data_IF_579713925898
#
_entry.id   IF_579713925898
#
_cell.length_a   1.000
_cell.length_b   1.000
_cell.length_c   1.000
_cell.angle_alpha   90.00
_cell.angle_beta   90.00
_cell.angle_gamma   90.00
#
_symmetry.space_group_name_H-M   'P 1'
#
loop_
_entity.id
_entity.type
_entity.pdbx_description
1 polymer ?
#
# COMPACT_ATOMS: atom_id res chain seq x y z
N UNK A 1 20.66 -22.56 14.65
CA UNK A 1 21.45 -21.28 14.42
C UNK A 1 20.90 -20.44 13.27
N UNK A 2 19.91 -19.29 13.68
CA UNK A 2 19.60 -18.90 12.01
C UNK A 2 20.16 -18.03 11.71
N UNK A 3 21.07 -18.06 10.56
CA UNK A 3 21.91 -16.94 10.31
C UNK A 3 20.97 -15.30 9.45
N UNK A 4 21.21 -14.43 10.47
CA UNK A 4 20.71 -13.48 10.53
C UNK A 4 20.94 -12.25 9.28
N UNK A 5 22.21 -13.03 8.38
CA UNK A 5 22.60 -12.20 7.44
C UNK A 5 22.33 -11.80 6.05
N UNK A 6 21.04 -12.25 6.02
CA UNK A 6 20.25 -12.17 4.28
C UNK A 6 19.45 -11.34 4.27
N UNK A 7 18.66 -10.27 4.56
CA UNK A 7 17.63 -10.01 3.93
C UNK A 7 17.95 -8.81 2.90
N UNK A 8 17.92 -9.56 1.87
CA UNK A 8 17.54 -8.14 0.77
C UNK A 8 16.55 -7.90 -0.29
N UNK A 9 16.02 -6.76 0.89
CA UNK A 9 14.80 -6.25 0.72
C UNK A 9 14.91 -5.60 -0.82
N UNK A 10 14.15 -5.52 -1.65
CA UNK A 10 14.20 -5.31 -2.81
C UNK A 10 12.78 -5.34 -3.51
N UNK A 11 11.85 -4.06 -3.65
CA UNK A 11 10.48 -4.07 -4.46
C UNK A 11 10.87 -4.07 -6.01
N UNK A 12 10.16 -5.18 -6.59
CA UNK A 12 9.95 -4.28 -8.04
C UNK A 12 8.30 -4.35 -8.01
N UNK A 13 8.31 -3.12 -9.30
CA UNK A 13 7.31 -2.80 -9.78
C UNK A 13 7.44 -2.61 -11.39
N UNK A 14 6.61 -3.67 -11.62
CA UNK A 14 6.03 -3.60 -13.05
C UNK A 14 4.90 -2.99 -13.55
N UNK A 15 4.64 -1.78 -13.89
CA UNK A 15 3.36 -0.94 -14.31
C UNK A 15 3.75 -0.13 -16.00
N UNK A 16 3.06 -0.12 -16.59
CA UNK A 16 2.83 0.52 -17.97
C UNK A 16 3.42 1.85 -17.88
N UNK A 17 4.81 2.46 -18.04
CA UNK A 17 5.03 3.79 -18.73
C UNK A 17 5.01 5.10 -17.55
N UNK A 18 5.13 4.40 -16.24
CA UNK A 18 5.37 5.24 -15.23
C UNK A 18 6.60 5.39 -14.86
N UNK A 19 6.87 6.46 -15.03
CA UNK A 19 8.38 6.48 -14.16
C UNK A 19 8.23 6.54 -12.45
N UNK A 20 7.34 6.88 -12.57
CA UNK A 20 6.91 6.69 -10.45
C UNK A 20 6.05 5.53 -10.22
N UNK A 21 7.29 5.19 -8.73
CA UNK A 21 6.08 4.03 -8.18
C UNK A 21 5.24 4.37 -8.20
N UNK A 22 4.07 3.05 -8.85
CA UNK A 22 2.63 2.90 -8.37
C UNK A 22 2.06 2.55 -6.98
N UNK A 23 1.14 2.90 -6.51
CA UNK A 23 0.85 2.86 -5.08
C UNK A 23 0.33 4.19 -4.27
N UNK A 24 0.00 3.40 -3.21
CA UNK A 24 -0.20 5.12 -2.19
C UNK A 24 1.16 5.03 -1.47
N UNK A 25 1.41 6.54 -2.14
CA UNK A 25 2.50 7.65 -1.77
C UNK A 25 2.88 7.09 -0.15
N UNK A 26 1.87 7.18 0.62
CA UNK A 26 2.08 7.17 2.15
C UNK A 26 2.87 5.63 2.56
N UNK A 27 2.23 4.69 2.00
CA UNK A 27 2.70 3.09 1.77
C UNK A 27 4.42 2.97 1.40
N UNK A 28 4.73 3.15 0.35
CA UNK A 28 5.78 3.60 -0.06
C UNK A 28 6.74 4.39 0.69
N UNK A 29 6.09 5.42 1.35
CA UNK A 29 7.22 6.22 2.51
C UNK A 29 7.48 5.28 3.92
N UNK A 30 5.81 4.84 4.17
CA UNK A 30 6.10 3.87 5.92
C UNK A 30 7.23 2.68 5.61
N UNK A 31 6.29 1.83 4.42
CA UNK A 31 7.10 0.45 4.24
C UNK A 31 8.01 0.66 3.74
N UNK A 32 8.49 1.31 2.74
CA UNK A 32 9.98 1.24 2.00
C UNK A 32 10.95 2.20 2.31
N UNK A 33 10.89 3.53 2.42
CA UNK A 33 11.63 4.43 2.51
C UNK A 33 11.79 4.17 3.90
N UNK A 34 11.44 4.51 4.63
CA UNK A 34 11.58 4.59 6.61
C UNK A 34 12.11 3.15 6.39
N UNK A 35 12.15 2.13 6.07
CA UNK A 35 12.88 0.93 5.94
C UNK A 35 13.99 1.16 4.68
N UNK A 36 14.01 2.03 4.32
CA UNK A 36 15.89 2.16 3.22
C UNK A 36 15.66 1.02 2.68
N UNK A 37 14.32 0.38 2.09
CA UNK A 37 14.28 -0.51 1.10
C UNK A 37 14.31 -0.46 -0.43
N UNK A 38 15.12 -0.41 -1.29
CA UNK A 38 15.22 -0.50 -2.31
C UNK A 38 14.12 -0.48 -3.80
N UNK A 39 13.74 0.86 -4.08
CA UNK A 39 12.62 0.42 -5.20
C UNK A 39 13.05 0.55 -6.31
N UNK A 40 12.93 -0.92 -7.07
CA UNK A 40 13.43 -1.01 -8.55
C UNK A 40 12.51 -1.08 -9.92
N UNK A 41 12.07 0.17 -10.53
CA UNK A 41 10.99 0.23 -10.95
C UNK A 41 11.43 0.06 -12.56
N UNK A 42 10.64 -0.66 -13.43
CA UNK A 42 10.58 -1.22 -14.66
C UNK A 42 11.83 -2.64 -14.82
N UNK A 43 11.78 -3.12 -13.83
CA UNK A 43 12.37 -4.40 -13.48
C UNK A 43 11.11 -5.42 -13.14
N UNK A 44 11.68 -6.56 -13.12
CA UNK A 44 10.32 -7.53 -12.64
C UNK A 44 11.47 -9.26 -12.28
N UNK A 45 11.11 -9.68 -11.64
CA UNK A 45 10.91 -11.41 -11.33
C UNK A 45 11.27 -11.82 -12.86
N UNK A 46 12.36 -12.63 -13.59
CA UNK A 46 12.33 -13.41 -14.43
C UNK A 46 12.61 -14.57 -14.15
N UNK A 47 13.23 -14.79 -13.23
CA UNK A 47 13.91 -16.35 -12.55
C UNK A 47 13.37 -16.69 -11.12
N UNK A 48 13.73 -17.88 -10.55
CA UNK A 48 13.74 -18.26 -9.36
C UNK A 48 14.76 -19.73 -9.19
N UNK A 49 15.40 -19.16 -8.26
CA UNK A 49 16.70 -20.43 -8.43
C UNK A 49 16.90 -21.43 -6.72
N UNK A 50 16.96 -22.40 -6.78
CA UNK A 50 16.69 -23.24 -5.27
C UNK A 50 16.29 -24.56 -5.63
N UNK A 51 16.44 -25.29 -4.81
CA UNK A 51 15.63 -26.72 -4.79
C UNK A 51 15.06 -26.96 -3.75
N UNK A 52 14.03 -27.59 -3.50
CA UNK A 52 12.94 -27.05 -2.24
C UNK A 52 12.92 -26.05 -1.81
N UNK A 53 14.26 -24.92 -1.44
CA UNK A 53 13.84 -23.68 -0.53
C UNK A 53 14.81 -22.73 -2.02
N UNK A 54 14.28 -21.44 -2.00
CA UNK A 54 14.33 -20.67 -2.58
C UNK A 54 16.02 -20.29 -2.03
N UNK A 55 16.59 -20.10 -3.30
CA UNK A 55 18.18 -19.52 -2.76
C UNK A 55 18.70 -17.70 -3.41
N UNK A 56 17.96 -17.75 -4.35
CA UNK A 56 18.17 -16.44 -5.14
C UNK A 56 16.90 -16.01 -6.32
N UNK A 57 16.44 -14.84 -7.00
CA UNK A 57 15.33 -14.60 -8.03
C UNK A 57 16.72 -14.03 -9.17
N UNK A 58 16.25 -14.23 -10.23
CA UNK A 58 16.66 -13.40 -11.30
C UNK A 58 15.83 -12.39 -11.64
N UNK A 59 16.14 -10.99 -11.57
CA UNK A 59 15.79 -9.84 -12.16
C UNK A 59 16.00 -9.49 -13.27
N UNK A 60 15.69 -8.68 -14.13
CA UNK A 60 15.55 -8.33 -15.19
C UNK A 60 14.67 -6.99 -15.19
N UNK A 61 15.49 -6.03 -16.48
CA UNK A 61 14.66 -4.82 -16.94
C UNK A 61 13.50 -4.96 -17.65
N UNK A 62 12.48 -4.61 -17.95
CA UNK A 62 11.69 -4.77 -18.91
C UNK A 62 11.12 -3.49 -19.56
N UNK A 63 11.34 -3.82 -21.16
CA UNK A 63 10.58 -2.76 -22.08
C UNK A 63 9.58 -2.39 -22.19
N UNK A 64 8.92 -1.56 -23.06
CA UNK A 64 7.95 -1.25 -23.30
C UNK A 64 6.29 -1.91 -23.27
N UNK A 65 6.79 -2.92 -23.57
CA UNK A 65 6.06 -3.89 -24.32
C UNK A 65 5.61 -5.18 -23.09
N UNK A 66 6.37 -4.59 -20.93
CA UNK A 66 6.89 -5.60 -20.44
C UNK A 66 7.24 -6.66 -20.54
N UNK A 67 8.10 -6.72 -22.11
CA UNK A 67 8.64 -8.41 -21.60
C UNK A 67 10.05 -8.26 -21.01
N UNK A 68 10.74 -8.71 -20.99
CA UNK A 68 12.35 -9.16 -20.10
C UNK A 68 12.86 -8.73 -21.64
N UNK A 69 13.93 -7.68 -21.10
CA UNK A 69 15.46 -7.11 -21.98
C UNK A 69 16.15 -8.07 -21.61
N UNK A 70 16.70 -9.11 -23.37
CA UNK A 70 17.68 -10.20 -22.95
C UNK A 70 18.76 -9.44 -22.46
N UNK A 71 19.75 -10.07 -21.35
CA UNK A 71 21.44 -9.36 -21.10
C UNK A 71 21.15 -8.47 -19.89
N UNK A 72 19.91 -8.20 -19.54
CA UNK A 72 19.87 -7.19 -18.53
C UNK A 72 19.82 -8.13 -16.95
N UNK A 73 19.78 -9.62 -17.39
CA UNK A 73 19.34 -10.30 -15.68
C UNK A 73 20.81 -9.69 -15.12
N UNK A 74 20.19 -9.91 -13.77
CA UNK A 74 21.45 -10.46 -12.32
C UNK A 74 20.55 -11.21 -11.13
N UNK A 75 21.23 -11.21 -10.20
CA UNK A 75 20.89 -12.26 -9.52
C UNK A 75 20.74 -11.58 -8.33
N UNK A 76 19.73 -11.80 -7.39
CA UNK A 76 19.25 -11.39 -5.80
C UNK A 76 19.86 -12.78 -4.86
N UNK A 77 20.37 -12.91 -3.81
CA UNK A 77 20.24 -14.08 -3.33
C UNK A 77 18.88 -13.60 -2.30
N UNK A 78 18.37 -14.34 -2.11
CA UNK A 78 17.39 -14.17 -1.14
C UNK A 78 16.57 -16.00 -0.80
N UNK A 79 16.43 -15.68 0.35
CA UNK A 79 15.13 -17.02 0.75
C UNK A 79 13.90 -17.09 0.76
N UNK A 80 13.04 -15.95 0.96
CA UNK A 80 11.99 -15.96 0.42
C UNK A 80 11.24 -14.62 -0.44
N UNK A 81 10.52 -14.93 -1.21
CA UNK A 81 10.13 -13.90 -2.72
C UNK A 81 8.07 -13.82 -2.26
N UNK A 82 7.92 -12.24 -1.98
CA UNK A 82 6.73 -12.17 -2.21
C UNK A 82 6.20 -11.62 -3.12
N UNK A 83 5.11 -11.87 -3.59
CA UNK A 83 4.73 -11.85 -4.62
C UNK A 83 3.15 -10.75 -4.66
N UNK A 84 2.97 -9.48 -5.05
CA UNK A 84 1.87 -8.87 -5.23
C UNK A 84 1.49 -8.48 -6.69
N UNK A 85 1.24 -9.69 -7.24
CA UNK A 85 0.98 -9.16 -8.67
C UNK A 85 -0.57 -9.04 -9.35
N UNK A 86 -1.44 -8.40 -8.24
CA UNK A 86 -2.36 -7.57 -8.73
C UNK A 86 -3.82 -8.83 -8.57
N UNK A 87 -4.72 -8.54 -8.76
CA UNK A 87 -5.88 -8.74 -8.14
C UNK A 87 -6.92 -9.16 -9.63
N UNK A 88 -7.33 -10.54 -10.24
CA UNK A 88 -8.52 -10.40 -11.15
C UNK A 88 -9.32 -10.66 -10.60
N UNK A 89 -10.28 -10.13 -11.09
CA UNK A 89 -12.06 -10.44 -10.42
C UNK A 89 -12.23 -11.75 -10.73
N UNK A 90 -13.13 -12.35 -10.13
CA UNK A 90 -14.05 -13.78 -10.33
C UNK A 90 -15.30 -12.99 -10.99
N UNK A 91 -15.45 -12.99 -12.37
CA UNK A 91 -16.32 -12.55 -12.99
C UNK A 91 -17.42 -14.08 -13.62
N UNK A 92 -16.88 -15.34 -13.18
CA UNK A 92 -17.88 -16.46 -13.17
C UNK A 92 -19.17 -16.55 -13.53
N UNK A 93 -19.64 -15.68 -12.61
CA UNK A 93 -21.19 -16.13 -12.35
C UNK A 93 -21.65 -14.38 -13.26
N UNK A 94 -20.77 -13.29 -13.64
CA UNK A 94 -21.52 -12.33 -14.43
C UNK A 94 -21.37 -13.02 -15.84
N UNK A 95 -20.18 -13.61 -16.10
CA UNK A 95 -20.02 -14.50 -17.91
C UNK A 95 -21.76 -15.40 -17.88
N UNK A 96 -21.71 -16.39 -17.07
CA UNK A 96 -23.05 -17.16 -17.01
C UNK A 96 -23.75 -16.49 -17.50
N UNK A 97 -24.42 -14.86 -16.67
CA UNK A 97 -25.64 -14.63 -17.18
C UNK A 97 -25.71 -13.57 -17.99
N UNK A 98 -24.64 -13.29 -19.35
CA UNK A 98 -24.18 -12.68 -20.63
C UNK A 98 -24.23 -11.63 -20.21
N UNK A 99 -23.74 -11.12 -18.74
CA UNK A 99 -22.83 -9.91 -18.81
C UNK A 99 -21.72 -9.37 -18.94
N UNK A 100 -21.50 -8.93 -19.82
CA UNK A 100 -20.35 -8.40 -20.79
C UNK A 100 -19.10 -8.22 -19.86
N UNK A 101 -18.20 -8.54 -20.37
CA UNK A 101 -16.45 -8.46 -19.79
C UNK A 101 -15.35 -7.69 -20.62
N UNK A 102 -14.94 -6.82 -19.97
CA UNK A 102 -13.19 -6.51 -20.54
C UNK A 102 -12.50 -8.07 -20.90
N UNK A 103 -11.96 -8.33 -22.31
CA UNK A 103 -11.10 -9.41 -22.51
C UNK A 103 -9.95 -9.42 -21.85
N UNK A 104 -9.21 -8.01 -21.89
CA UNK A 104 -8.07 -8.26 -20.84
C UNK A 104 -7.42 -8.19 -19.37
N UNK A 105 -8.88 -7.49 -18.74
CA UNK A 105 -9.00 -7.64 -17.31
C UNK A 105 -9.49 -8.45 -16.41
N UNK A 106 -11.31 -8.95 -17.63
CA UNK A 106 -12.12 -9.69 -16.93
C UNK A 106 -12.61 -8.53 -16.32
N UNK A 107 -13.00 -7.30 -16.46
CA UNK A 107 -14.12 -6.84 -15.88
C UNK A 107 -15.02 -6.40 -16.12
N UNK A 108 -15.88 -6.64 -15.21
CA UNK A 108 -17.71 -6.25 -15.71
C UNK A 108 -17.58 -4.61 -16.68
N UNK A 109 -18.07 -4.58 -17.53
CA UNK A 109 -18.24 -3.50 -18.42
C UNK A 109 -19.48 -2.88 -17.72
N UNK A 110 -19.78 -1.53 -17.84
CA UNK A 110 -20.64 -0.70 -17.56
C UNK A 110 -20.69 0.67 -17.62
N UNK A 111 -21.95 1.17 -18.34
CA UNK A 111 -21.97 2.43 -18.82
C UNK A 111 -22.03 3.54 -17.58
N UNK A 112 -21.77 4.80 -17.87
CA UNK A 112 -21.74 5.59 -17.17
C UNK A 112 -22.62 5.93 -15.61
N UNK A 113 -23.73 4.77 -15.82
CA UNK A 113 -24.79 5.02 -14.55
C UNK A 113 -24.21 3.17 -13.80
N UNK A 114 -23.23 2.90 -14.02
CA UNK A 114 -22.56 1.70 -13.22
C UNK A 114 -23.58 0.40 -13.78
N UNK A 115 -24.89 0.52 -14.49
CA UNK A 115 -25.47 -0.57 -15.22
C UNK A 115 -25.06 -1.40 -16.46
N UNK A 116 -24.68 -2.40 -16.48
CA UNK A 116 -24.27 -3.42 -17.09
C UNK A 116 -25.26 -3.13 -18.42
N UNK A 117 -24.72 -4.22 -19.72
CA UNK A 117 -25.20 -4.55 -21.03
C UNK A 117 -26.59 -5.13 -20.79
N UNK A 118 -27.08 -5.75 -19.62
CA UNK A 118 -28.37 -6.19 -19.04
C UNK A 118 -29.03 -5.43 -18.21
N UNK A 119 -30.35 -5.11 -18.49
CA UNK A 119 -30.51 -3.70 -17.62
C UNK A 119 -31.54 -4.07 -16.67
N UNK A 120 -31.05 -3.11 -15.35
CA UNK A 120 -31.70 -3.65 -14.12
C UNK A 120 -30.40 -4.21 -13.00
N UNK A 121 -29.57 -4.44 -14.18
CA UNK A 121 -28.19 -5.22 -13.13
C UNK A 121 -26.73 -4.19 -13.60
N UNK A 122 -26.60 -4.25 -12.21
CA UNK A 122 -25.69 -3.05 -12.17
C UNK A 122 -24.47 -3.88 -11.10
N UNK A 123 -23.15 -3.25 -11.71
CA UNK A 123 -21.83 -3.88 -11.25
C UNK A 123 -21.06 -2.29 -10.77
N UNK A 124 -20.35 -3.18 -9.31
CA UNK A 124 -19.33 -2.01 -8.89
C UNK A 124 -17.58 -2.65 -7.75
N UNK A 125 -17.26 -2.03 -7.52
CA UNK A 125 -16.27 -2.42 -6.83
C UNK A 125 -15.05 -3.11 -7.89
N UNK A 126 -14.91 -4.43 -7.23
CA UNK A 126 -13.70 -5.30 -7.46
C UNK A 126 -13.84 -5.66 -8.93
N UNK A 127 -15.17 -6.27 -9.05
CA UNK A 127 -15.95 -6.61 -9.83
C UNK A 127 -15.95 -5.90 -11.60
N UNK A 128 -15.94 -4.69 -10.96
CA UNK A 128 -16.28 -3.63 -12.18
C UNK A 128 -14.65 -2.82 -12.96
N UNK A 129 -13.96 -3.07 -11.22
CA UNK A 129 -12.27 -2.36 -11.38
C UNK A 129 -11.93 -2.97 -9.81
N UNK A 130 -10.93 -2.85 -9.67
CA UNK A 130 -10.02 -3.30 -8.95
C UNK A 130 -9.61 -2.00 -8.44
N UNK A 131 -9.90 -1.19 -6.97
CA UNK A 131 -9.33 -0.41 -6.30
C UNK A 131 -8.27 -0.56 -5.55
N UNK A 132 -7.48 0.40 -4.96
CA UNK A 132 -6.50 0.05 -4.03
C UNK A 132 -7.23 0.88 -2.67
N UNK A 133 -8.43 1.59 -2.75
CA UNK A 133 -8.93 1.95 -1.44
C UNK A 133 -10.17 1.10 -1.43
N UNK A 134 -10.92 0.82 -0.26
CA UNK A 134 -11.93 0.67 0.12
C UNK A 134 -13.23 1.73 0.10
N UNK A 135 -12.80 2.65 0.07
CA UNK A 135 -13.38 3.92 0.58
C UNK A 135 -13.88 4.04 -0.96
N UNK A 136 -13.07 4.06 -2.22
CA UNK A 136 -13.41 4.29 -3.18
C UNK A 136 -14.47 3.45 -3.45
N UNK A 137 -14.23 1.54 -3.21
CA UNK A 137 -15.50 0.53 -3.34
C UNK A 137 -16.96 1.05 -2.70
N UNK A 138 -16.77 1.42 -1.74
CA UNK A 138 -17.84 2.01 -0.72
C UNK A 138 -18.25 3.23 -1.99
N UNK A 139 -17.90 4.37 -2.11
CA UNK A 139 -18.48 5.25 -2.46
C UNK A 139 -18.89 4.87 -4.14
N UNK A 140 -18.48 3.97 -4.72
CA UNK A 140 -19.11 3.11 -6.26
C UNK A 140 -20.26 2.43 -5.57
N UNK A 141 -19.67 1.68 -4.87
CA UNK A 141 -21.26 0.77 -4.20
C UNK A 141 -22.18 1.71 -4.01
N UNK A 142 -22.51 2.81 -3.30
CA UNK A 142 -23.42 3.82 -2.93
C UNK A 142 -23.99 4.13 -4.55
N UNK A 143 -22.97 4.75 -5.48
CA UNK A 143 -23.61 5.26 -6.24
C UNK A 143 -24.56 4.30 -7.33
N UNK A 144 -23.84 2.94 -7.62
CA UNK A 144 -24.94 1.68 -7.70
C UNK A 144 -25.93 1.26 -7.35
N UNK A 145 -25.72 1.71 -5.73
CA UNK A 145 -26.94 0.86 -5.23
C UNK A 145 -28.13 2.08 -5.67
N UNK A 146 -28.31 3.49 -5.19
CA UNK A 146 -28.50 4.54 -5.63
C UNK A 146 -29.30 4.19 -7.20
N UNK A 147 -28.57 3.96 -8.29
CA UNK A 147 -28.67 4.14 -9.21
C UNK A 147 -29.88 2.93 -9.91
N UNK A 148 -29.43 1.81 -8.87
CA UNK A 148 -30.30 0.25 -9.07
C UNK A 148 -31.97 0.81 -8.36
N UNK A 149 -31.63 1.20 -7.24
CA UNK A 149 -33.40 1.89 -6.84
C UNK A 149 -33.96 2.83 -7.69
N UNK A 150 -33.03 3.95 -8.13
CA UNK A 150 -34.35 4.88 -9.11
C UNK A 150 -34.21 3.93 -10.10
N UNK A 151 -33.61 3.06 -10.85
CA UNK A 151 -34.25 2.49 -12.24
C UNK A 151 -35.47 1.41 -11.61
N UNK A 152 -35.53 1.00 -11.00
CA UNK A 152 -36.95 0.30 -9.95
C UNK A 152 -37.93 1.05 -9.95
N UNK A 153 -37.83 2.31 -9.27
CA UNK A 153 -38.50 3.47 -9.04
C UNK A 153 -38.98 4.36 -10.37
N UNK A 154 -38.35 3.90 -11.74
CA UNK A 154 -38.52 4.98 -12.76
C UNK A 154 -38.22 6.38 -12.51
N UNK A 155 -37.00 6.69 -12.06
CA UNK A 155 -36.68 7.71 -11.35
C UNK A 155 -35.11 8.03 -12.56
N UNK A 156 -34.43 9.07 -12.75
CA UNK A 156 -33.12 9.57 -12.92
C UNK A 156 -32.07 8.79 -12.44
N UNK A 157 -31.23 8.32 -13.24
CA UNK A 157 -30.42 7.96 -12.76
C UNK A 157 -28.94 8.93 -12.41
N UNK A 158 -28.25 8.82 -12.25
CA UNK A 158 -27.33 9.79 -11.74
C UNK A 158 -25.23 9.16 -12.45
N UNK A 159 -24.92 10.13 -12.93
CA UNK A 159 -23.45 9.50 -13.76
C UNK A 159 -23.01 9.50 -12.38
N UNK A 160 -21.92 8.11 -12.76
CA UNK A 160 -20.87 8.18 -11.62
C UNK A 160 -19.56 8.92 -12.31
N UNK A 161 -19.20 9.43 -11.60
CA UNK A 161 -17.58 10.58 -11.85
C UNK A 161 -16.65 10.19 -10.95
N UNK A 162 -15.30 9.29 -11.40
CA UNK A 162 -14.41 8.87 -10.74
C UNK A 162 -13.79 9.48 -10.32
N UNK A 163 -13.39 10.75 -11.31
CA UNK A 163 -12.39 11.74 -11.61
C UNK A 163 -12.84 12.85 -10.08
N UNK A 164 -14.00 12.84 -9.91
CA UNK A 164 -14.04 13.57 -8.50
C UNK A 164 -13.51 13.40 -7.50
N UNK A 165 -13.84 11.94 -6.88
CA UNK A 165 -13.35 11.41 -5.85
C UNK A 165 -11.31 10.97 -5.34
N UNK A 166 -10.71 11.19 -6.93
CA UNK A 166 -9.67 10.60 -6.83
C UNK A 166 -8.59 11.80 -7.32
N UNK A 167 -8.80 13.09 -7.67
CA UNK A 167 -7.81 14.17 -8.02
C UNK A 167 -6.76 14.24 -6.64
N UNK A 168 -6.08 13.61 -6.60
CA UNK A 168 -4.20 14.34 -5.88
C UNK A 168 -4.06 15.28 -7.11
N UNK A 169 -4.04 16.30 -6.61
CA UNK A 169 -3.57 17.88 -7.35
C UNK A 169 -1.82 17.23 -7.51
N UNK A 170 -1.96 17.50 -9.08
CA UNK A 170 -0.61 17.86 -9.69
C UNK A 170 0.04 18.66 -9.00
N UNK A 171 1.15 19.44 -8.90
CA UNK A 171 2.21 20.37 -8.96
C UNK A 171 2.40 21.04 -7.29
N UNK A 172 3.27 20.87 -7.36
CA UNK A 172 3.99 21.59 -5.63
C UNK A 172 5.44 22.26 -6.22
N UNK A 173 6.00 23.28 -6.21
CA UNK A 173 7.09 23.78 -6.57
C UNK A 173 8.03 23.62 -5.57
N UNK A 174 9.36 23.91 -5.61
CA UNK A 174 10.66 23.98 -5.16
C UNK A 174 10.35 24.09 -3.78
N UNK A 175 10.37 23.01 -3.06
CA UNK A 175 10.79 23.21 -1.23
C UNK A 175 10.96 21.50 -0.78
N UNK A 176 10.86 21.13 0.31
CA UNK A 176 11.36 20.05 1.01
C UNK A 176 9.63 19.58 0.82
N UNK A 177 9.26 17.94 -0.04
CA UNK A 177 7.76 17.23 -0.34
C UNK A 177 8.06 16.19 0.56
N UNK A 178 6.84 16.35 0.97
CA UNK A 178 6.52 14.90 2.20
C UNK A 178 5.19 14.87 1.79
N UNK A 179 4.86 13.05 2.25
CA UNK A 179 3.61 12.67 2.47
C UNK A 179 3.24 12.45 3.40
N UNK A 180 1.83 12.88 3.67
CA UNK A 180 1.25 12.85 4.88
C UNK A 180 0.70 11.12 4.87
N UNK A 181 1.00 10.88 6.26
CA UNK A 181 0.56 9.34 6.85
C UNK A 181 -0.54 9.15 7.46
N UNK A 182 -1.09 10.12 7.74
CA UNK A 182 -1.92 10.21 8.88
C UNK A 182 -3.34 9.56 8.60
N UNK A 183 -3.84 9.17 6.99
CA UNK A 183 -4.78 8.93 6.38
C UNK A 183 -4.70 7.81 5.31
N UNK A 184 -5.30 7.56 4.76
CA UNK A 184 -4.97 7.01 3.29
C UNK A 184 -5.02 8.15 2.56
N UNK A 185 -6.08 9.04 2.40
CA UNK A 185 -5.48 10.43 1.45
C UNK A 185 -4.40 10.40 0.70
N UNK A 186 -2.94 10.58 1.98
CA UNK A 186 -2.14 10.75 1.31
C UNK A 186 -1.54 11.66 0.79
N UNK A 187 -1.84 12.95 1.36
CA UNK A 187 -1.51 14.31 1.02
C UNK A 187 -0.12 14.81 0.80
N UNK A 188 0.42 15.19 -0.55
CA UNK A 188 1.51 15.97 -1.00
C UNK A 188 1.35 17.44 -0.12
N UNK A 189 2.57 17.45 0.32
CA UNK A 189 2.94 18.10 1.58
C UNK A 189 3.99 18.80 1.03
N UNK A 190 4.10 20.53 1.08
CA UNK A 190 5.07 21.02 0.98
C UNK A 190 6.01 22.00 1.76
N UNK A 191 6.79 21.99 2.78
CA UNK A 191 7.28 23.05 3.37
C UNK A 191 8.22 23.89 2.98
N UNK A 192 7.97 24.82 2.87
CA UNK A 192 8.55 26.47 2.51
C UNK A 192 8.76 27.86 3.79
N UNK A 193 10.03 28.31 3.94
CA UNK A 193 9.70 29.39 4.93
C UNK A 193 9.65 30.63 4.31
N UNK A 194 8.66 31.55 4.68
CA UNK A 194 9.01 32.99 4.15
C UNK A 194 10.21 33.84 4.87
N UNK A 195 10.20 34.77 4.21
CA UNK A 195 11.13 35.92 4.56
C UNK A 195 11.65 35.99 6.05
N UNK A 196 10.52 36.20 6.82
CA UNK A 196 10.75 36.34 7.78
C UNK A 196 11.11 34.50 8.94
N UNK A 197 11.36 33.62 8.24
CA UNK A 197 11.88 32.32 8.55
C UNK A 197 10.33 31.60 9.14
N UNK A 198 9.12 31.69 8.95
CA UNK A 198 8.28 31.35 9.16
C UNK A 198 8.00 30.09 8.53
N UNK A 199 7.40 29.12 9.00
CA UNK A 199 7.51 27.71 8.32
C UNK A 199 5.84 27.94 7.61
N UNK A 200 5.98 27.84 6.24
CA UNK A 200 4.54 28.02 5.51
C UNK A 200 4.46 26.26 5.10
N UNK A 201 3.36 25.73 5.29
CA UNK A 201 2.92 24.36 5.11
C UNK A 201 1.75 24.29 4.24
N UNK A 202 1.77 23.88 2.74
CA UNK A 202 0.85 23.84 2.28
C UNK A 202 0.48 22.32 1.62
N UNK A 203 -0.63 22.26 0.70
CA UNK A 203 -1.19 20.46 0.52
C UNK A 203 -1.96 20.32 1.42
N UNK A 204 -2.11 20.19 2.33
CA UNK A 204 -2.86 19.63 3.56
C UNK A 204 -4.56 19.67 3.29
N UNK A 205 -4.74 19.13 3.43
CA UNK A 205 -6.71 18.89 3.67
C UNK A 205 -6.84 19.12 4.61
N UNK A 206 -6.54 19.13 5.94
CA UNK A 206 -6.99 18.82 7.20
C UNK A 206 -6.03 19.00 8.62
N UNK A 207 -6.30 19.76 9.44
CA UNK A 207 -5.38 19.80 10.54
C UNK A 207 -3.98 19.06 10.63
N UNK A 208 -4.60 17.69 10.65
CA UNK A 208 -3.74 16.55 11.26
C UNK A 208 -2.49 16.64 10.07
N UNK A 209 -2.85 16.88 8.55
CA UNK A 209 -1.83 17.13 7.62
C UNK A 209 -0.81 18.06 8.35
N UNK A 210 -1.24 19.15 8.61
CA UNK A 210 -0.47 20.37 9.51
C UNK A 210 0.93 20.23 10.41
N UNK A 211 0.03 19.52 11.36
CA UNK A 211 0.84 18.56 12.35
C UNK A 211 1.60 17.66 12.21
N UNK A 212 1.16 16.71 10.97
CA UNK A 212 2.24 15.77 10.52
C UNK A 212 3.27 16.13 9.75
N UNK A 213 2.96 17.71 9.23
CA UNK A 213 4.78 18.42 8.86
C UNK A 213 5.57 18.74 9.42
N UNK A 214 4.94 19.50 10.84
CA UNK A 214 6.19 20.02 11.58
C UNK A 214 6.19 18.94 12.72
N UNK A 215 5.85 17.56 13.24
CA UNK A 215 6.16 16.77 13.59
C UNK A 215 7.53 15.73 12.51
N UNK A 216 7.26 15.83 11.60
CA UNK A 216 7.99 14.93 10.62
C UNK A 216 9.36 16.16 10.29
N UNK A 217 9.34 17.09 10.18
CA UNK A 217 10.54 17.98 10.36
C UNK A 217 11.29 17.85 12.10
N UNK A 218 10.53 17.90 12.38
CA UNK A 218 11.04 18.32 13.98
C UNK A 218 11.88 17.07 14.54
N UNK A 219 11.13 15.59 14.32
CA UNK A 219 11.64 14.41 14.92
C UNK A 219 10.53 13.40 14.04
N UNK A 220 11.18 12.77 13.26
CA UNK A 220 10.02 11.86 12.25
C UNK A 220 9.69 10.63 13.28
N UNK A 221 8.43 10.28 13.49
CA UNK A 221 7.60 9.32 14.60
C UNK A 221 7.10 8.29 13.55
N UNK A 222 7.19 6.76 14.43
CA UNK A 222 6.69 5.84 13.41
C UNK A 222 6.15 5.38 14.51
N UNK A 223 4.59 4.44 14.34
CA UNK A 223 4.19 2.97 14.71
C UNK A 223 4.59 2.10 13.94
N UNK A 224 5.60 1.16 15.14
CA UNK A 224 6.08 -0.01 15.09
C UNK A 224 5.27 -1.01 15.04
N UNK A 225 4.94 -2.45 13.55
CA UNK A 225 4.48 -3.51 13.36
C UNK A 225 5.83 -4.15 13.53
N UNK A 226 5.23 -5.42 14.15
CA UNK A 226 6.64 -6.47 14.56
C UNK A 226 5.98 -7.64 14.69
N UNK A 227 6.81 -8.86 15.12
CA UNK A 227 6.20 -9.84 15.38
C UNK A 227 7.02 -10.47 16.55
N UNK A 228 6.04 -11.06 17.62
CA UNK A 228 7.18 -11.42 18.67
C UNK A 228 6.78 -12.99 19.10
N UNK A 229 7.60 -13.49 19.64
CA UNK A 229 7.35 -15.29 19.92
C UNK A 229 7.25 -15.58 20.95
N UNK A 230 6.36 -16.45 21.64
CA UNK A 230 6.50 -17.13 22.52
C UNK A 230 7.17 -18.24 23.29
N UNK A 231 7.10 -19.52 24.56
CA UNK A 231 8.34 -20.30 24.71
C UNK A 231 8.73 -21.48 23.51
N UNK A 232 7.59 -21.43 22.80
CA UNK A 232 7.36 -22.59 21.44
C UNK A 232 7.73 -22.37 20.38
N UNK A 233 8.42 -20.81 20.21
CA UNK A 233 8.11 -20.29 19.22
C UNK A 233 7.19 -19.80 17.74
N UNK A 234 5.96 -20.07 18.55
CA UNK A 234 4.95 -18.97 17.59
C UNK A 234 5.29 -17.87 17.56
N UNK A 235 4.75 -17.34 16.54
CA UNK A 235 4.91 -16.20 16.19
C UNK A 235 3.57 -15.11 16.31
N UNK A 236 3.47 -14.00 16.89
CA UNK A 236 2.35 -13.17 17.34
C UNK A 236 2.94 -11.73 16.43
N UNK A 237 1.63 -11.62 16.01
CA UNK A 237 2.01 -9.77 15.60
C UNK A 237 1.68 -8.78 16.75
N UNK A 238 2.48 -7.68 16.67
CA UNK A 238 2.85 -6.87 17.62
C UNK A 238 2.84 -5.63 17.03
N UNK A 239 2.76 -4.44 18.11
CA UNK A 239 2.91 -2.71 17.18
C UNK A 239 3.35 -2.17 18.67
N UNK A 240 4.38 -1.43 18.57
CA UNK A 240 4.56 -0.31 19.60
C UNK A 240 3.29 0.21 20.18
N UNK A 241 3.78 0.55 21.62
CA UNK A 241 2.18 1.13 22.30
C UNK A 241 2.27 2.31 21.57
N UNK A 242 3.37 3.18 21.88
CA UNK A 242 3.42 4.30 21.15
C UNK A 242 4.36 4.89 19.98
N UNK A 243 4.23 6.03 19.27
CA UNK A 243 5.18 6.20 18.10
C UNK A 243 6.76 6.00 18.21
N UNK A 244 7.51 5.66 17.61
CA UNK A 244 8.94 5.87 18.17
C UNK A 244 9.78 6.33 17.28
N UNK A 245 11.01 7.10 17.03
CA UNK A 245 11.57 8.07 16.53
C UNK A 245 12.26 7.02 14.88
N UNK A 246 11.94 7.40 14.24
CA UNK A 246 12.39 6.91 12.71
C UNK A 246 13.51 6.03 12.76
N UNK A 247 14.93 6.77 13.33
CA UNK A 247 16.20 6.84 12.92
C UNK A 247 16.67 5.20 14.19
N UNK A 248 15.33 5.30 15.25
CA UNK A 248 15.34 4.12 16.22
C UNK A 248 14.23 2.89 15.93
N UNK A 249 13.86 3.25 15.07
CA UNK A 249 12.47 1.76 14.42
C UNK A 249 13.28 0.39 14.40
N UNK A 250 14.74 0.09 13.76
CA UNK A 250 15.50 -0.47 13.10
C UNK A 250 16.12 -1.60 14.81
N UNK A 251 16.50 -1.02 15.55
CA UNK A 251 16.86 -0.98 17.33
C UNK A 251 15.71 -1.55 18.10
N UNK A 252 14.03 -0.54 17.93
CA UNK A 252 13.01 -1.64 18.46
C UNK A 252 13.04 -2.57 17.80
N UNK A 253 12.84 -3.10 16.68
CA UNK A 253 12.42 -4.25 15.64
C UNK A 253 13.46 -5.60 16.47
N UNK A 254 14.88 -5.22 16.50
CA UNK A 254 15.58 -5.86 16.91
C UNK A 254 15.59 -6.22 18.46
N UNK A 255 14.85 -5.66 19.62
CA UNK A 255 14.71 -5.58 21.03
C UNK A 255 13.46 -6.45 21.00
N UNK A 256 12.73 -6.34 20.61
CA UNK A 256 11.23 -6.93 19.97
C UNK A 256 11.49 -8.41 20.00
N UNK A 257 12.82 -8.57 18.93
CA UNK A 257 13.02 -9.86 19.04
C UNK A 257 13.56 -11.00 19.75
N UNK A 258 13.78 -10.08 20.65
CA UNK A 258 14.07 -10.82 21.94
C UNK A 258 13.19 -11.41 23.21
N UNK A 259 12.02 -10.81 22.73
CA UNK A 259 10.84 -10.61 23.53
C UNK A 259 10.75 -12.15 23.75
N UNK A 260 10.38 -13.08 24.34
CA UNK A 260 9.25 -14.11 24.67
C UNK A 260 7.68 -13.80 25.77
N UNK A 261 7.10 -14.20 24.82
CA UNK A 261 5.76 -13.53 25.65
C UNK A 261 5.09 -15.17 26.25
N UNK A 262 4.06 -14.67 26.90
CA UNK A 262 3.07 -15.50 27.43
C UNK A 262 1.93 -15.20 26.99
N UNK A 263 1.27 -16.22 26.22
CA UNK A 263 -0.29 -16.07 24.84
C UNK A 263 -1.16 -15.48 26.25
N UNK A 264 -1.18 -16.07 27.05
CA UNK A 264 -2.00 -15.26 28.32
C UNK A 264 -2.33 -13.98 28.64
N UNK A 265 -0.99 -13.42 28.10
CA UNK A 265 -0.79 -12.14 28.92
C UNK A 265 -0.76 -10.82 27.88
N UNK A 266 -1.78 -11.52 27.04
CA UNK A 266 -1.43 -10.36 25.39
C UNK A 266 -2.27 -9.51 25.36
N UNK A 267 -2.98 -8.73 26.07
CA UNK A 267 -3.63 -7.43 26.18
C UNK A 267 -2.80 -6.56 26.94
N UNK A 268 -1.33 -7.08 27.51
CA UNK A 268 -0.33 -5.96 28.78
C UNK A 268 0.77 -5.55 27.19
N UNK A 269 0.51 -4.19 27.89
CA UNK A 269 1.96 -3.19 27.41
C UNK A 269 2.95 -4.28 28.05
N UNK A 270 4.01 -4.64 27.15
CA UNK A 270 5.16 -5.34 27.25
C UNK A 270 6.42 -3.87 27.39
N UNK A 271 7.57 -4.18 28.08
CA UNK A 271 8.40 -3.53 28.10
C UNK A 271 9.56 -3.58 26.85
N UNK A 272 10.29 -2.85 26.35
CA UNK A 272 11.39 -3.54 25.30
C UNK A 272 12.56 -2.23 25.89
N UNK A 273 13.41 -3.15 25.83
CA UNK A 273 14.64 -2.34 26.71
C UNK A 273 15.43 -1.68 25.80
N UNK A 274 15.81 -0.82 26.35
CA UNK A 274 16.22 0.92 25.57
C UNK A 274 15.14 1.47 25.39
N UNK A 275 14.19 1.38 25.62
CA UNK A 275 13.13 2.33 24.85
C UNK A 275 12.05 2.65 25.99
N UNK A 276 11.31 3.69 26.32
CA UNK A 276 10.23 4.69 26.76
C UNK A 276 8.81 3.78 26.61
N UNK A 277 8.58 3.11 25.04
CA UNK A 277 7.54 2.66 24.94
C UNK A 277 7.58 1.14 24.68
N UNK A 278 6.62 0.68 25.17
CA UNK A 278 6.94 -0.96 25.05
C UNK A 278 5.99 -1.30 23.64
N UNK A 279 5.57 -2.74 24.11
CA UNK A 279 5.24 -3.51 22.54
C UNK A 279 3.56 -3.87 22.86
N UNK A 280 2.69 -3.94 22.44
CA UNK A 280 1.27 -4.71 22.28
C UNK A 280 1.03 -5.56 21.40
N UNK A 281 0.35 -6.76 21.68
CA UNK A 281 0.02 -7.77 20.38
C UNK A 281 -1.25 -7.52 20.29
N UNK A 282 -1.28 -7.56 18.94
CA UNK A 282 -2.22 -7.63 17.97
C UNK A 282 -2.88 -8.88 18.23
N UNK A 283 -4.02 -8.61 18.53
CA UNK A 283 -5.11 -10.36 18.12
C UNK A 283 -6.01 -10.12 16.95
#
# INVERSE_FOLDING_TARGET
MLRTDFFAFAAFQTFDGMPDSGGLSRNIRQCLQDFKIPIRTGETVCGINGRGRLKSVAACRVDEKMQPVPGSEYEIPCDLLVLSVGLIPENELAREAGITLDEKTNNVQTDAFLQTNIPGIFSCGNSRKVHDLADHVTAEGIAAGRNAANFVLEKPMTEYDEKKEGSVEKGIPDGSEMFCIRCPRGCRLSVAHDESGREMIQGNRCPRGLEFARQEMQCPMRVVTTTVKDAQGRLYPARSAAPVPLDKMREFVRSCGKIVIDPECAEREMPVEGFETGIRITV
#
